data_IF_756318473951
#
_entry.id   IF_756318473951
#
_cell.length_a   1.000
_cell.length_b   1.000
_cell.length_c   1.000
_cell.angle_alpha   90.00
_cell.angle_beta   90.00
_cell.angle_gamma   90.00
#
_symmetry.space_group_name_H-M   'P 1'
#
loop_
_entity.id
_entity.type
_entity.pdbx_description
1 polymer ?
#
# COMPACT_ATOMS: atom_id res chain seq x y z
N UNK A 1 -6.31 10.19 1.30
CA UNK A 1 -5.70 9.43 0.99
C UNK A 1 -4.27 9.56 0.38
N UNK A 2 -4.66 10.19 -1.08
CA UNK A 2 -3.57 10.30 -2.52
C UNK A 2 -2.16 10.49 -1.70
N UNK A 3 -1.81 11.89 -0.62
CA UNK A 3 -0.90 12.55 -0.57
C UNK A 3 0.15 11.26 -0.25
N UNK A 4 -0.21 10.15 0.68
CA UNK A 4 0.86 9.24 1.29
C UNK A 4 1.13 7.88 0.20
N UNK A 5 0.33 8.15 -0.77
CA UNK A 5 0.75 7.36 -2.03
C UNK A 5 1.52 8.38 -3.13
N UNK A 6 1.62 9.20 -3.31
CA UNK A 6 2.50 10.24 -4.07
C UNK A 6 3.62 10.36 -3.06
N UNK A 7 3.56 9.94 -1.66
CA UNK A 7 4.81 10.06 -1.06
C UNK A 7 5.19 9.10 -1.43
N UNK A 8 4.81 7.93 -0.96
CA UNK A 8 5.97 7.14 -1.37
C UNK A 8 5.86 6.48 -2.60
N UNK A 9 5.41 6.93 -3.60
CA UNK A 9 5.32 6.81 -4.98
C UNK A 9 7.12 7.99 -5.51
N UNK A 10 7.20 8.99 -4.88
CA UNK A 10 8.51 9.43 -4.82
C UNK A 10 9.29 8.82 -4.13
N UNK A 11 9.41 8.47 -3.03
CA UNK A 11 10.73 7.85 -2.70
C UNK A 11 10.87 6.55 -3.21
N UNK A 12 10.40 5.86 -3.65
CA UNK A 12 10.19 4.74 -4.92
C UNK A 12 10.71 4.72 -5.89
N UNK A 13 10.51 6.03 -6.90
CA UNK A 13 10.69 6.36 -7.90
C UNK A 13 11.75 7.10 -8.30
N UNK A 14 11.85 8.65 -7.64
CA UNK A 14 12.86 9.55 -7.81
C UNK A 14 13.99 9.31 -6.94
N UNK A 15 13.64 8.67 -5.35
CA UNK A 15 14.85 8.65 -4.88
C UNK A 15 15.09 7.15 -4.76
N UNK A 16 14.36 6.25 -4.76
CA UNK A 16 14.92 4.35 -5.16
C UNK A 16 15.02 4.12 -3.93
N UNK A 17 14.25 4.78 -2.97
CA UNK A 17 14.09 3.91 -1.85
C UNK A 17 13.59 2.78 -1.53
N UNK A 18 14.06 1.70 -0.22
CA UNK A 18 13.73 0.18 -0.58
C UNK A 18 12.63 0.58 0.19
N UNK A 19 11.23 0.05 0.13
CA UNK A 19 10.07 -0.59 0.48
C UNK A 19 10.05 -0.69 2.00
N UNK A 20 11.08 -0.84 3.09
CA UNK A 20 11.25 -1.02 4.10
C UNK A 20 11.44 0.46 4.75
N UNK A 21 12.06 1.06 4.26
CA UNK A 21 12.72 2.53 3.98
C UNK A 21 11.56 3.73 4.26
N UNK A 22 10.87 4.01 3.49
CA UNK A 22 9.55 4.17 2.66
C UNK A 22 8.06 3.67 3.81
N UNK A 23 8.30 2.42 4.47
CA UNK A 23 7.15 1.99 5.37
C UNK A 23 7.75 2.61 6.72
N UNK A 24 9.08 3.02 7.13
CA UNK A 24 9.56 3.14 8.49
C UNK A 24 9.50 4.60 8.33
N UNK A 25 9.40 5.72 7.33
CA UNK A 25 9.04 6.78 7.03
C UNK A 25 7.83 7.20 7.27
N UNK A 26 7.10 6.32 7.26
CA UNK A 26 5.32 6.87 6.59
C UNK A 26 4.84 6.39 8.25
N UNK A 27 5.40 5.54 8.63
CA UNK A 27 4.97 5.02 10.35
C UNK A 27 5.54 6.11 11.41
N UNK A 28 6.55 6.91 10.55
CA UNK A 28 7.31 8.32 11.55
C UNK A 28 6.20 8.99 11.49
N UNK A 29 5.42 9.16 10.12
CA UNK A 29 4.82 10.53 9.70
C UNK A 29 3.25 10.81 10.33
N UNK A 30 2.93 9.38 11.00
CA UNK A 30 1.50 8.82 10.86
C UNK A 30 1.50 8.80 12.56
N UNK A 31 2.87 8.68 13.30
CA UNK A 31 2.84 8.71 14.93
C UNK A 31 2.68 10.36 15.24
N UNK A 32 3.02 11.21 14.83
CA UNK A 32 2.80 12.35 14.92
C UNK A 32 1.52 12.89 15.12
N UNK A 33 1.23 13.31 16.26
CA UNK A 33 -0.04 13.73 17.14
C UNK A 33 -1.45 14.32 16.15
N UNK A 34 -0.35 15.73 15.67
CA UNK A 34 -1.48 16.31 14.60
C UNK A 34 -1.68 15.25 13.56
N UNK A 35 -1.20 14.78 13.01
CA UNK A 35 -1.57 14.12 12.02
C UNK A 35 -2.62 13.09 12.13
N UNK A 36 -3.90 13.76 10.53
CA UNK A 36 -4.98 13.35 10.47
C UNK A 36 -4.85 11.84 9.27
N UNK A 37 -5.14 10.88 9.63
CA UNK A 37 -5.11 10.03 8.43
C UNK A 37 -5.78 9.11 8.67
N UNK A 38 -6.25 8.20 7.68
CA UNK A 38 -7.54 7.02 7.66
C UNK A 38 -6.32 5.74 8.09
N UNK A 39 -6.53 5.36 9.77
CA UNK A 39 -5.28 4.48 10.13
C UNK A 39 -5.51 3.63 9.63
N UNK A 40 -6.72 2.54 9.15
CA UNK A 40 -6.92 1.41 8.96
C UNK A 40 -6.30 1.07 7.23
N UNK A 41 -6.66 1.86 6.76
CA UNK A 41 -6.21 2.21 4.80
C UNK A 41 -4.57 2.29 5.09
N UNK A 42 -4.22 3.08 6.05
CA UNK A 42 -2.55 3.21 5.95
C UNK A 42 -1.98 2.20 6.37
N UNK A 43 -2.09 1.51 7.36
CA UNK A 43 -1.64 -0.01 7.99
C UNK A 43 -1.88 -0.90 7.00
N UNK A 44 -2.85 -1.09 5.81
CA UNK A 44 -2.85 -1.90 4.79
C UNK A 44 -1.79 -1.62 4.06
N UNK A 45 -1.40 -0.18 3.87
CA UNK A 45 -0.16 0.31 2.70
C UNK A 45 0.92 -0.31 3.70
N UNK A 46 0.93 -0.20 4.34
CA UNK A 46 2.57 -0.60 5.77
C UNK A 46 2.22 -1.91 5.15
N UNK A 47 1.76 -2.73 5.62
CA UNK A 47 1.25 -4.54 5.14
C UNK A 47 2.34 -4.51 3.79
N UNK A 48 1.46 -4.09 2.63
CA UNK A 48 2.18 -4.24 1.49
C UNK A 48 3.52 -4.03 1.31
N UNK A 49 3.95 -2.69 1.85
CA UNK A 49 5.42 -2.41 1.34
C UNK A 49 6.13 -3.23 2.22
N UNK A 50 6.20 -3.86 4.05
CA UNK A 50 6.76 -4.93 4.49
C UNK A 50 6.49 -6.07 3.62
N UNK A 51 5.85 -6.12 2.86
CA UNK A 51 6.01 -7.51 1.76
C UNK A 51 6.58 -7.30 0.47
N UNK A 52 7.43 -6.20 0.73
CA UNK A 52 7.52 -5.66 -0.52
C UNK A 52 7.35 -5.48 -1.68
N UNK A 53 5.78 -4.57 -2.04
CA UNK A 53 5.46 -4.38 -3.10
C UNK A 53 5.02 -2.97 -2.90
N UNK A 54 4.14 -2.12 -3.38
CA UNK A 54 3.87 -1.18 -3.20
C UNK A 54 2.79 -0.01 -2.20
N UNK A 55 2.96 0.90 -1.54
CA UNK A 55 1.90 1.43 -0.39
C UNK A 55 0.78 1.42 -1.13
N UNK A 56 0.28 2.38 -2.41
CA UNK A 56 -0.76 2.12 -3.28
C UNK A 56 -1.60 0.73 -3.15
N UNK A 57 -1.09 -0.12 -3.64
CA UNK A 57 -1.62 -1.51 -4.04
C UNK A 57 -2.70 -1.83 -2.62
N UNK A 58 -1.76 -2.22 -1.66
CA UNK A 58 -2.56 -2.11 -0.01
C UNK A 58 -3.27 -1.35 0.01
N UNK A 59 -3.55 -0.17 -0.07
CA UNK A 59 -4.44 1.11 -0.10
C UNK A 59 -6.04 0.94 -1.01
N UNK A 60 -5.36 0.44 -2.68
CA UNK A 60 -6.20 0.39 -2.80
C UNK A 60 -6.95 -1.13 -2.65
N UNK A 61 -6.29 -1.84 -2.45
CA UNK A 61 -7.48 -3.30 -2.58
C UNK A 61 -7.93 -3.23 -1.07
N UNK A 62 -7.05 -2.47 -0.07
CA UNK A 62 -8.09 -2.41 1.89
C UNK A 62 -9.28 -1.32 0.95
N UNK A 63 -9.51 -0.36 0.13
CA UNK A 63 -10.65 0.36 -0.15
C UNK A 63 -11.61 -0.39 -0.77
N UNK A 64 -11.50 -1.18 -1.82
CA UNK A 64 -12.06 -1.68 -2.82
C UNK A 64 -12.98 -2.89 -1.84
N UNK A 65 -12.28 -3.30 -1.01
CA UNK A 65 -12.68 -4.34 0.40
C UNK A 65 -13.94 -3.59 1.10
N UNK A 66 -13.50 -2.52 1.93
CA UNK A 66 -14.17 -1.82 1.91
C UNK A 66 -15.72 -1.59 1.75
N UNK A 67 -15.53 -1.27 0.42
CA UNK A 67 -17.05 -0.81 -0.73
C UNK A 67 -18.08 -1.96 -0.94
N UNK A 68 -17.17 -3.26 -0.47
CA UNK A 68 -17.96 -4.42 -0.71
C UNK A 68 -17.08 -5.85 -2.02
N UNK A 69 -16.09 -5.13 -2.25
CA UNK A 69 -15.27 -5.96 -3.26
C UNK A 69 -14.79 -6.90 -3.14
N UNK A 70 -14.50 -8.03 -3.58
CA UNK A 70 -13.58 -9.40 -3.03
C UNK A 70 -12.99 -10.20 -3.62
N UNK A 71 -12.74 -9.25 -4.87
CA UNK A 71 -11.15 -10.02 -5.22
C UNK A 71 -10.40 -8.59 -5.42
N UNK A 72 -9.79 -8.28 -5.16
CA UNK A 72 -8.61 -6.95 -6.56
C UNK A 72 -8.04 -7.49 -7.25
N UNK A 73 -8.23 -7.01 -8.48
CA UNK A 73 -7.81 -7.14 -10.07
C UNK A 73 -7.29 -6.35 -10.80
N UNK A 74 -6.14 -6.39 -10.62
CA UNK A 74 -4.80 -6.03 -11.68
C UNK A 74 -3.84 -6.49 -12.94
N UNK A 75 -3.62 -5.70 -13.50
CA UNK A 75 -2.78 -6.35 -14.80
C UNK A 75 -0.72 -6.03 -14.47
N UNK A 76 -0.88 -5.61 -13.28
CA UNK A 76 0.83 -5.83 -12.67
C UNK A 76 0.42 -7.28 -11.81
N UNK A 77 1.64 -8.05 -11.97
CA UNK A 77 1.59 -9.28 -11.93
C UNK A 77 2.39 -9.37 -10.65
N UNK A 78 3.57 -8.39 -10.14
CA UNK A 78 4.16 -8.10 -8.84
C UNK A 78 2.94 -7.42 -7.27
N UNK A 79 2.31 -6.65 -8.09
CA UNK A 79 1.49 -6.23 -7.51
C UNK A 79 0.11 -7.10 -6.95
N UNK A 80 -0.70 -8.20 -7.62
CA UNK A 80 -1.02 -9.15 -7.32
C UNK A 80 -0.89 -10.13 -6.41
N UNK A 81 1.20 -10.44 -6.74
CA UNK A 81 1.86 -11.66 -6.21
C UNK A 81 1.95 -10.74 -4.44
N UNK A 82 2.38 -9.92 -4.54
CA UNK A 82 2.34 -9.14 -2.98
C UNK A 82 1.82 -9.28 -2.56
N UNK A 83 -0.43 -8.70 -3.36
CA UNK A 83 -1.38 -8.67 -2.16
C UNK A 83 -1.43 -10.19 -1.82
N UNK A 84 -1.68 -11.00 -2.56
CA UNK A 84 -1.63 -12.74 -1.94
C UNK A 84 -0.36 -13.02 -0.80
N UNK A 85 0.59 -12.88 -0.71
CA UNK A 85 1.23 -12.94 0.11
C UNK A 85 0.69 -12.65 1.65
N UNK A 86 0.52 -11.34 1.55
CA UNK A 86 -0.43 -10.82 2.87
C UNK A 86 -1.39 -11.79 2.86
N UNK A 87 -2.20 -12.39 2.59
CA UNK A 87 -3.71 -13.16 2.43
C UNK A 87 -4.50 -12.47 1.98
N UNK A 88 -4.34 -10.78 0.62
CA UNK A 88 -5.17 -10.79 -0.01
C UNK A 88 -5.89 -11.33 -1.18
N UNK A 89 -7.55 -11.83 -1.27
CA UNK A 89 -7.81 -12.43 -2.54
C UNK A 89 -7.60 -11.68 -3.57
N UNK A 90 -6.67 -11.78 -4.20
CA UNK A 90 -5.85 -10.74 -5.99
C UNK A 90 -6.21 -11.60 -7.06
N UNK A 91 -6.29 -11.16 -8.44
CA UNK A 91 -6.28 -12.02 -9.61
C UNK A 91 -5.53 -11.30 -10.48
N UNK A 92 -4.43 -11.77 -11.29
CA UNK A 92 -4.11 -11.40 -12.02
C UNK A 92 -5.61 -10.94 -14.07
N UNK A 93 -5.30 -9.97 -14.02
CA UNK A 93 -6.13 -10.04 -15.28
C UNK A 93 -5.11 -10.25 -16.50
N UNK A 94 -5.40 -11.41 -17.48
CA UNK A 94 -5.06 -11.25 -18.62
C UNK A 94 -5.58 -10.57 -20.12
#
# INVERSE_FOLDING_TARGET
>A
MSCLCEFAWVLSRAYKHRPRVIAATIRRLVDEPSAIVDRPAVEAGLAALDAGGDFADGVIAFEGRRMGGEVFVSFDRDAVKHLESIGASAKLLR
#
